data_IF_540238735237
#
_entry.id   IF_540238735237
#
_cell.length_a   1.000
_cell.length_b   1.000
_cell.length_c   1.000
_cell.angle_alpha   90.00
_cell.angle_beta   90.00
_cell.angle_gamma   90.00
#
_symmetry.space_group_name_H-M   'P 1'
#
loop_
_entity.id
_entity.type
_entity.pdbx_description
1 polymer ?
#
# COMPACT_ATOMS: atom_id res chain seq x y z
N UNK A 1 22.69 -18.76 89.37
CA UNK A 1 22.98 -20.18 88.95
C UNK A 1 22.68 -20.17 87.29
N UNK A 2 23.73 -20.17 86.04
CA UNK A 2 23.30 -20.55 85.31
C UNK A 2 22.76 -22.32 85.02
N UNK A 3 22.29 -22.65 83.91
CA UNK A 3 22.55 -23.04 82.81
C UNK A 3 21.30 -22.14 81.61
N UNK A 4 22.22 -22.11 80.73
CA UNK A 4 22.79 -22.39 79.35
C UNK A 4 21.47 -23.19 78.73
N UNK A 5 20.90 -22.70 77.45
CA UNK A 5 20.45 -23.27 76.30
C UNK A 5 21.14 -23.06 74.99
N UNK A 6 21.61 -24.04 74.46
CA UNK A 6 22.56 -24.00 73.18
C UNK A 6 22.04 -23.69 71.45
N UNK A 7 22.44 -22.93 70.98
CA UNK A 7 22.11 -22.46 69.42
C UNK A 7 22.64 -23.68 68.82
N UNK A 8 21.75 -23.94 67.83
CA UNK A 8 22.37 -24.80 66.84
C UNK A 8 22.30 -24.02 65.45
N UNK A 9 22.70 -24.69 64.96
CA UNK A 9 23.15 -23.75 63.58
C UNK A 9 22.50 -24.30 62.06
N UNK A 10 22.11 -23.61 61.72
CA UNK A 10 21.72 -24.11 59.91
C UNK A 10 22.08 -23.07 59.09
N UNK A 11 23.45 -23.50 58.29
CA UNK A 11 23.77 -22.80 57.50
C UNK A 11 23.09 -22.93 56.09
N UNK A 12 22.80 -21.61 55.48
CA UNK A 12 21.94 -21.31 54.18
C UNK A 12 23.07 -21.14 53.20
N UNK A 13 23.19 -22.00 52.35
CA UNK A 13 24.52 -21.38 51.16
C UNK A 13 23.35 -20.50 50.32
N UNK A 14 23.64 -19.26 50.24
CA UNK A 14 23.05 -18.72 49.15
C UNK A 14 24.50 -18.60 47.58
N UNK A 15 23.97 -19.67 46.94
CA UNK A 15 24.47 -19.44 45.57
C UNK A 15 24.08 -18.13 44.96
N UNK A 16 24.90 -17.24 44.93
CA UNK A 16 24.85 -16.40 43.58
C UNK A 16 24.96 -16.54 42.32
N UNK A 17 23.37 -16.82 41.48
CA UNK A 17 23.93 -16.96 40.10
C UNK A 17 23.84 -15.63 39.32
N UNK A 18 25.33 -15.12 38.93
CA UNK A 18 25.10 -14.18 38.32
C UNK A 18 24.70 -14.24 36.86
N UNK A 19 23.56 -13.24 36.83
CA UNK A 19 22.77 -13.19 35.45
C UNK A 19 23.59 -12.16 34.41
N UNK A 20 24.45 -12.95 33.78
CA UNK A 20 25.13 -12.05 32.61
C UNK A 20 24.10 -11.95 31.75
N UNK A 21 23.48 -10.60 31.55
CA UNK A 21 22.85 -9.90 30.75
C UNK A 21 23.90 -9.90 29.59
N UNK A 22 23.66 -10.10 28.41
CA UNK A 22 24.09 -9.96 27.34
C UNK A 22 23.79 -8.46 27.01
N UNK A 23 24.72 -7.59 26.51
CA UNK A 23 24.44 -6.56 25.89
C UNK A 23 23.52 -6.83 24.46
N UNK A 24 22.06 -6.60 24.83
CA UNK A 24 21.26 -6.46 23.42
C UNK A 24 22.46 -5.17 22.42
N UNK A 25 22.00 -6.23 21.20
CA UNK A 25 23.18 -5.48 19.99
C UNK A 25 22.21 -4.16 19.48
N UNK A 26 22.83 -3.19 20.16
CA UNK A 26 22.22 -1.76 19.45
C UNK A 26 21.92 -1.42 17.99
N UNK A 27 20.79 -1.84 17.30
CA UNK A 27 21.26 -1.32 15.75
C UNK A 27 21.68 -0.30 15.73
N UNK A 28 22.80 0.05 14.71
CA UNK A 28 23.31 0.80 14.09
C UNK A 28 22.31 2.18 13.85
N UNK A 29 21.94 3.28 14.40
CA UNK A 29 20.52 3.89 13.74
C UNK A 29 20.63 3.93 12.30
N UNK A 30 19.64 3.78 11.33
CA UNK A 30 19.17 3.63 10.04
C UNK A 30 19.44 5.27 9.40
N UNK A 31 20.68 5.29 8.70
CA UNK A 31 21.13 6.65 8.06
C UNK A 31 19.49 7.40 7.40
N UNK A 32 19.83 8.11 7.36
CA UNK A 32 18.64 9.40 6.85
C UNK A 32 19.27 10.19 6.04
N UNK A 33 18.75 9.73 5.10
CA UNK A 33 19.24 10.35 3.32
C UNK A 33 18.27 11.98 3.11
N UNK A 34 18.69 13.05 2.90
CA UNK A 34 18.25 14.45 2.26
C UNK A 34 17.11 13.66 1.01
N UNK A 35 15.93 14.34 1.12
CA UNK A 35 15.27 14.48 -0.13
C UNK A 35 14.87 16.17 -0.39
N UNK A 36 15.15 16.23 -1.81
CA UNK A 36 14.53 17.90 -2.21
C UNK A 36 13.45 17.59 -3.24
N UNK A 37 11.92 18.07 -3.40
CA UNK A 37 11.17 18.36 -4.05
C UNK A 37 11.62 18.97 -5.50
N UNK A 38 11.67 18.54 -6.63
CA UNK A 38 11.87 19.05 -7.53
C UNK A 38 11.20 19.16 -8.80
N UNK A 39 10.05 18.42 -8.64
CA UNK A 39 8.59 18.43 -9.62
C UNK A 39 7.18 18.37 -8.56
N UNK A 40 6.09 18.83 -8.85
CA UNK A 40 4.95 18.65 -8.43
C UNK A 40 3.50 18.45 -8.73
N UNK A 41 3.19 17.11 -9.24
CA UNK A 41 2.07 17.36 -10.08
C UNK A 41 0.67 17.21 -9.81
N UNK A 42 -0.39 17.71 -9.89
CA UNK A 42 -1.64 17.07 -9.04
C UNK A 42 -3.06 16.88 -10.17
N UNK A 43 -3.53 15.80 -9.63
CA UNK A 43 -5.03 15.90 -10.34
C UNK A 43 -6.29 15.76 -9.01
N UNK A 44 -7.28 16.29 -9.70
CA UNK A 44 -8.00 16.71 -8.75
C UNK A 44 -8.65 15.68 -7.85
N UNK A 45 -9.13 15.84 -6.91
CA UNK A 45 -9.60 14.91 -5.82
C UNK A 45 -10.90 14.45 -6.59
N UNK A 46 -12.26 15.23 -7.31
CA UNK A 46 -13.37 14.86 -8.05
C UNK A 46 -13.09 15.19 -9.45
N UNK A 47 -12.51 14.13 -9.81
CA UNK A 47 -11.72 13.70 -11.59
C UNK A 47 -12.47 12.29 -11.64
N UNK A 48 -13.53 12.39 -12.79
CA UNK A 48 -14.84 11.29 -12.75
C UNK A 48 -14.47 10.63 -14.20
N UNK A 49 -14.19 9.56 -14.69
CA UNK A 49 -14.51 8.99 -15.73
C UNK A 49 -15.43 8.36 -16.28
N UNK A 50 -16.59 8.18 -17.52
CA UNK A 50 -17.63 7.62 -17.94
C UNK A 50 -16.84 6.12 -18.30
N UNK A 51 -17.76 5.41 -17.17
CA UNK A 51 -17.58 3.65 -17.88
C UNK A 51 -17.90 3.43 -19.28
N UNK A 52 -17.47 2.30 -19.86
CA UNK A 52 -17.40 1.98 -21.00
C UNK A 52 -19.13 2.15 -21.79
N UNK A 53 -19.42 2.58 -23.01
CA UNK A 53 -20.29 2.57 -23.60
C UNK A 53 -21.88 1.14 -23.45
N UNK A 54 -21.03 -0.24 -23.64
CA UNK A 54 -21.24 -1.42 -23.85
C UNK A 54 -21.30 -2.03 -22.11
N UNK A 55 -20.84 -0.86 -20.66
CA UNK A 55 -20.83 -1.20 -19.74
C UNK A 55 -22.33 -1.43 -19.45
N UNK A 56 -22.45 -2.49 -18.33
CA UNK A 56 -24.09 -2.48 -17.52
C UNK A 56 -24.48 -0.85 -16.95
N UNK A 57 -25.76 -0.82 -17.11
CA UNK A 57 -26.52 0.75 -16.76
C UNK A 57 -25.82 0.89 -15.36
N UNK A 58 -25.59 -0.04 -14.61
CA UNK A 58 -25.31 -0.35 -13.03
C UNK A 58 -24.21 0.54 -12.74
N UNK A 59 -23.34 0.81 -13.41
CA UNK A 59 -21.62 0.83 -13.72
C UNK A 59 -21.47 2.66 -13.64
N UNK A 60 -23.03 3.55 -14.23
CA UNK A 60 -23.10 4.55 -13.90
C UNK A 60 -22.65 5.51 -13.12
N UNK A 61 -23.56 4.87 -12.00
CA UNK A 61 -23.93 5.13 -10.66
C UNK A 61 -22.49 4.41 -9.72
N UNK A 62 -21.66 4.77 -9.31
CA UNK A 62 -20.42 4.13 -8.30
C UNK A 62 -20.84 4.62 -6.92
N UNK A 63 -20.63 3.27 -5.94
CA UNK A 63 -20.17 3.78 -4.56
C UNK A 63 -21.80 3.97 -3.98
N UNK A 64 -22.70 3.01 -4.56
CA UNK A 64 -23.93 2.99 -4.05
C UNK A 64 -24.61 2.06 -3.15
N UNK A 65 -23.15 1.24 -2.91
CA UNK A 65 -23.19 0.24 -2.01
C UNK A 65 -22.26 0.34 -0.76
N UNK A 66 -22.11 1.92 -0.34
CA UNK A 66 -20.85 2.02 1.11
C UNK A 66 -21.40 2.20 2.20
N UNK A 67 -22.83 2.42 2.15
CA UNK A 67 -24.02 2.59 3.36
C UNK A 67 -24.31 1.09 3.78
N UNK A 68 -25.00 1.34 4.93
CA UNK A 68 -25.72 -0.25 5.00
C UNK A 68 -27.11 -0.50 4.51
N UNK A 69 -27.07 0.16 3.33
CA UNK A 69 -28.44 0.15 2.38
C UNK A 69 -28.02 0.69 1.25
N UNK A 70 -28.65 -0.22 -0.16
CA UNK A 70 -28.21 0.76 -1.25
C UNK A 70 -28.85 2.22 -1.48
N UNK A 71 -28.03 2.83 -1.82
CA UNK A 71 -28.39 4.44 -2.06
C UNK A 71 -28.61 4.40 -3.92
N UNK A 72 -29.51 5.23 -4.49
CA UNK A 72 -29.58 5.41 -5.96
C UNK A 72 -29.73 6.90 -6.02
N UNK A 73 -29.44 7.53 -5.66
CA UNK A 73 -29.19 9.04 -5.40
C UNK A 73 -28.19 9.61 -5.67
N UNK A 74 -27.64 10.23 -6.91
CA UNK A 74 -26.35 10.66 -6.58
C UNK A 74 -26.11 11.57 -5.82
N UNK A 75 -24.89 12.10 -5.20
CA UNK A 75 -24.18 12.63 -4.70
C UNK A 75 -25.06 13.38 -3.14
N UNK A 76 -25.91 12.68 -2.15
CA UNK A 76 -26.62 12.52 -1.37
C UNK A 76 -26.07 12.37 -0.18
N UNK A 77 -24.73 11.15 0.19
CA UNK A 77 -24.34 11.03 1.06
C UNK A 77 -22.98 11.80 1.19
N UNK A 78 -22.82 12.75 2.17
CA UNK A 78 -21.25 13.15 2.43
C UNK A 78 -20.32 12.17 2.71
N UNK A 79 -19.01 12.14 2.69
CA UNK A 79 -17.90 11.23 2.80
C UNK A 79 -17.33 11.54 3.76
N UNK A 80 -16.64 10.73 4.21
CA UNK A 80 -15.90 10.98 5.81
C UNK A 80 -14.74 10.57 6.00
N UNK A 81 -14.04 11.13 6.92
CA UNK A 81 -12.42 10.20 6.90
C UNK A 81 -12.59 9.27 7.93
N UNK A 82 -14.03 8.48 8.19
CA UNK A 82 -13.54 7.38 9.32
C UNK A 82 -13.20 7.52 10.75
N UNK A 83 -13.94 6.34 10.83
CA UNK A 83 -13.92 6.68 12.73
C UNK A 83 -12.54 6.24 13.17
N UNK A 84 -11.09 6.00 12.72
CA UNK A 84 -9.65 6.27 13.13
C UNK A 84 -9.73 7.91 12.83
N UNK A 85 -9.93 8.29 12.13
CA UNK A 85 -9.69 9.55 11.88
C UNK A 85 -10.74 10.81 11.95
N UNK A 86 -12.00 10.33 13.01
CA UNK A 86 -13.03 11.21 13.51
C UNK A 86 -13.72 11.79 12.38
N UNK A 87 -14.12 11.17 11.35
CA UNK A 87 -15.23 11.38 10.26
C UNK A 87 -15.49 12.67 10.42
N UNK A 88 -14.61 13.44 10.25
CA UNK A 88 -14.24 14.80 9.16
C UNK A 88 -14.76 14.98 7.83
N UNK A 89 -16.01 15.78 7.74
CA UNK A 89 -16.08 15.35 6.08
C UNK A 89 -15.07 15.91 5.37
N UNK A 90 -15.23 15.47 4.21
CA UNK A 90 -14.43 15.50 2.69
C UNK A 90 -14.70 16.43 2.00
N UNK A 91 -16.10 16.66 2.18
CA UNK A 91 -17.07 18.23 1.20
C UNK A 91 -17.15 17.19 -0.15
N UNK A 92 -17.10 16.09 -0.22
CA UNK A 92 -17.49 15.22 -1.75
C UNK A 92 -18.77 13.91 -1.34
N UNK A 93 -19.81 14.43 -2.19
CA UNK A 93 -20.60 13.11 -1.77
C UNK A 93 -21.10 11.70 -2.65
N UNK A 94 -21.09 10.73 -2.00
CA UNK A 94 -21.58 9.56 -2.77
C UNK A 94 -22.65 9.19 -2.90
N UNK A 95 -23.24 8.59 -3.55
CA UNK A 95 -22.65 8.11 -5.05
C UNK A 95 -22.26 9.14 -5.99
N UNK A 96 -21.37 8.74 -6.59
CA UNK A 96 -20.79 9.70 -8.01
C UNK A 96 -21.41 9.08 -9.16
N UNK A 97 -21.55 10.61 -10.18
CA UNK A 97 -21.85 9.70 -11.41
C UNK A 97 -21.07 9.85 -12.39
N UNK A 98 -20.65 8.64 -12.66
CA UNK A 98 -19.35 8.11 -13.55
C UNK A 98 -18.40 6.96 -12.24
N UNK A 99 -17.05 6.62 -12.94
CA UNK A 99 -16.62 6.21 -11.91
C UNK A 99 -15.36 7.34 -11.40
N UNK A 100 -14.55 6.90 -10.14
CA UNK A 100 -13.74 7.75 -9.78
C UNK A 100 -12.42 7.46 -10.18
N UNK A 101 -11.44 8.42 -10.49
CA UNK A 101 -10.47 7.97 -11.21
C UNK A 101 -9.47 8.32 -9.64
N UNK A 102 -9.41 7.27 -9.00
CA UNK A 102 -8.91 7.03 -7.35
C UNK A 102 -7.74 5.83 -7.19
N UNK A 103 -7.37 5.39 -5.96
CA UNK A 103 -7.13 4.40 -5.56
C UNK A 103 -5.88 4.01 -6.47
N UNK A 104 -4.86 4.79 -6.34
CA UNK A 104 -3.81 4.46 -7.09
C UNK A 104 -2.56 3.33 -6.42
N UNK A 105 -3.17 2.36 -6.94
CA UNK A 105 -2.20 1.24 -6.11
C UNK A 105 -1.20 0.94 -6.70
N UNK A 106 -0.26 1.36 -7.69
CA UNK A 106 0.68 1.03 -8.08
C UNK A 106 1.00 1.54 -9.50
N UNK A 107 2.51 1.94 -9.75
CA UNK A 107 3.50 2.05 -10.92
C UNK A 107 3.99 1.17 -11.72
N UNK A 108 3.49 0.55 -12.86
CA UNK A 108 4.80 -0.12 -13.28
C UNK A 108 6.02 0.60 -13.95
N UNK A 109 7.04 0.00 -13.68
CA UNK A 109 8.16 0.45 -13.54
C UNK A 109 8.69 1.00 -15.16
N UNK A 110 8.40 -0.46 -15.39
CA UNK A 110 8.86 0.10 -17.37
C UNK A 110 7.66 1.01 -17.96
N UNK A 111 8.01 1.87 -18.62
CA UNK A 111 7.14 3.45 -19.11
C UNK A 111 6.21 2.30 -20.45
N UNK A 112 5.66 3.34 -20.87
CA UNK A 112 4.97 3.27 -22.28
C UNK A 112 5.88 3.97 -23.46
N UNK A 113 5.61 3.86 -24.70
CA UNK A 113 6.42 3.96 -25.37
C UNK A 113 6.17 5.43 -26.06
N UNK A 114 5.56 6.07 -25.35
CA UNK A 114 5.17 6.93 -25.15
C UNK A 114 5.92 8.56 -23.42
N UNK A 115 6.64 7.66 -22.75
CA UNK A 115 6.96 7.75 -21.35
C UNK A 115 6.15 7.71 -20.37
N UNK A 116 4.61 7.90 -20.80
CA UNK A 116 3.57 7.90 -19.56
C UNK A 116 4.17 6.19 -18.77
N UNK A 117 3.39 6.55 -17.29
CA UNK A 117 3.36 5.64 -16.29
C UNK A 117 2.29 4.91 -16.33
N UNK A 118 2.22 3.67 -16.43
CA UNK A 118 1.13 2.63 -16.27
C UNK A 118 0.52 2.77 -14.58
N UNK A 119 -0.55 3.47 -14.52
CA UNK A 119 -1.32 3.39 -13.10
C UNK A 119 -2.42 2.08 -12.50
N UNK A 120 -2.84 1.69 -11.64
CA UNK A 120 -3.56 0.90 -11.54
C UNK A 120 -4.77 1.64 -10.36
N UNK A 121 -5.80 1.29 -10.34
CA UNK A 121 -6.58 1.66 -9.24
C UNK A 121 -7.09 0.17 -8.51
N UNK A 122 -7.33 0.13 -7.38
CA UNK A 122 -7.14 -0.31 -6.08
C UNK A 122 -9.32 -1.11 -6.45
N UNK A 123 -9.44 -1.54 -5.48
CA UNK A 123 -11.11 -1.60 -5.26
C UNK A 123 -11.96 -0.55 -5.20
N UNK A 124 -11.69 0.79 -4.93
CA UNK A 124 -12.56 2.10 -4.90
C UNK A 124 -12.78 1.90 -3.48
N UNK A 125 -13.69 1.41 -3.10
CA UNK A 125 -14.39 1.93 -1.77
C UNK A 125 -14.23 1.00 -0.35
N UNK A 126 -12.62 0.36 -0.30
CA UNK A 126 -11.92 0.29 0.55
C UNK A 126 -12.47 -1.47 1.05
N UNK A 127 -13.76 -2.09 0.26
CA UNK A 127 -13.94 -3.53 0.56
C UNK A 127 -14.93 -3.78 -0.43
N UNK A 128 -14.79 -4.98 -0.29
CA UNK A 128 -15.45 -6.21 -1.36
C UNK A 128 -16.85 -5.85 -1.53
N UNK A 129 -17.17 -5.69 -0.48
CA UNK A 129 -18.87 -5.54 -0.29
C UNK A 129 -19.23 -4.14 -0.63
N UNK A 130 -18.73 -2.99 -0.15
CA UNK A 130 -18.94 -1.98 -0.85
C UNK A 130 -18.51 -1.70 -2.32
N UNK A 131 -17.75 -2.21 -3.03
CA UNK A 131 -17.50 -2.13 -4.45
C UNK A 131 -18.01 -3.04 -5.67
N UNK A 132 -18.63 -2.92 -5.80
CA UNK A 132 -19.92 -4.02 -6.56
C UNK A 132 -19.91 -3.19 -7.44
N UNK A 133 -19.68 -1.53 -7.62
CA UNK A 133 -20.34 -0.92 -8.85
C UNK A 133 -18.95 0.01 -8.61
N UNK A 134 -17.52 -0.19 -8.34
CA UNK A 134 -16.78 0.56 -8.76
C UNK A 134 -15.88 -0.43 -9.55
N UNK A 135 -16.07 0.42 -11.12
CA UNK A 135 -15.38 -0.84 -12.39
C UNK A 135 -13.52 -0.83 -12.17
N UNK A 136 -13.09 -1.48 -12.25
CA UNK A 136 -11.48 -2.28 -12.32
C UNK A 136 -10.63 -1.57 -13.39
N UNK A 137 -9.74 -0.49 -13.46
CA UNK A 137 -8.73 -0.30 -14.81
C UNK A 137 -7.88 -0.11 -14.47
N UNK A 138 -7.27 0.37 -15.42
CA UNK A 138 -6.00 1.02 -15.40
C UNK A 138 -5.74 2.27 -16.22
N UNK A 139 -4.69 3.51 -16.11
CA UNK A 139 -5.00 4.38 -16.89
C UNK A 139 -2.83 4.72 -17.01
N UNK A 140 -2.56 5.38 -18.23
CA UNK A 140 -1.66 5.82 -18.61
C UNK A 140 -1.43 7.06 -18.52
N UNK A 141 -0.54 7.56 -17.27
CA UNK A 141 -0.49 8.96 -16.92
C UNK A 141 0.77 9.84 -17.22
N UNK A 142 0.92 10.55 -17.33
CA UNK A 142 2.07 11.90 -17.50
C UNK A 142 2.08 12.53 -16.82
N UNK A 143 2.75 12.94 -15.89
CA UNK A 143 3.02 14.12 -14.53
C UNK A 143 3.84 14.92 -15.46
N UNK A 144 3.13 15.90 -15.86
CA UNK A 144 3.28 17.83 -16.27
C UNK A 144 3.75 18.16 -15.27
N UNK A 145 5.30 17.90 -14.74
CA UNK A 145 5.69 18.93 -13.45
C UNK A 145 5.93 20.44 -13.50
N UNK A 146 6.24 20.86 -14.98
CA UNK A 146 6.49 22.05 -14.99
C UNK A 146 4.97 22.90 -14.77
N UNK A 147 4.12 22.61 -15.57
CA UNK A 147 2.66 22.86 -15.29
C UNK A 147 1.78 22.67 -13.84
N UNK A 148 2.39 21.75 -13.44
CA UNK A 148 2.10 20.98 -12.44
C UNK A 148 0.63 20.12 -12.38
N UNK A 149 0.09 19.45 -13.79
CA UNK A 149 -1.00 18.52 -13.96
C UNK A 149 -0.37 17.43 -14.02
N UNK A 150 -1.33 16.51 -13.75
CA UNK A 150 -1.07 14.79 -14.24
C UNK A 150 -2.26 14.95 -16.05
N UNK A 151 -1.09 14.43 -16.60
CA UNK A 151 -2.17 14.49 -17.80
C UNK A 151 -2.72 12.95 -17.56
N UNK A 152 -3.62 12.47 -17.96
CA UNK A 152 -4.35 11.04 -17.90
C UNK A 152 -4.65 10.88 -19.59
N UNK A 153 -3.48 10.19 -20.64
CA UNK A 153 -3.82 10.07 -21.89
C UNK A 153 -4.59 8.75 -22.07
N UNK A 154 -4.98 7.58 -21.46
CA UNK A 154 -5.87 6.86 -21.78
C UNK A 154 -6.15 6.39 -20.10
N UNK A 155 -7.42 5.65 -19.99
CA UNK A 155 -8.09 4.88 -19.15
C UNK A 155 -8.67 3.50 -19.98
N UNK A 156 -8.54 2.00 -19.69
CA UNK A 156 -8.51 1.11 -19.97
C UNK A 156 -9.06 0.22 -18.71
N UNK A 157 -10.01 -0.46 -18.88
CA UNK A 157 -10.97 -1.18 -17.66
C UNK A 157 -10.69 -2.24 -18.15
N UNK A 158 -10.80 -3.02 -17.39
CA UNK A 158 -10.13 -4.33 -16.56
C UNK A 158 -11.91 -5.15 -17.08
N UNK A 159 -11.85 -6.36 -18.04
CA UNK A 159 -12.98 -7.24 -18.47
C UNK A 159 -12.49 -8.79 -18.92
N UNK A 160 -13.31 -9.41 -18.48
CA UNK A 160 -13.33 -11.11 -18.46
C UNK A 160 -14.39 -11.72 -20.14
N UNK A 161 -14.53 -10.96 -21.24
CA UNK A 161 -15.11 -11.85 -22.14
C UNK A 161 -14.68 -13.18 -22.51
N UNK A 162 -13.57 -13.81 -21.91
CA UNK A 162 -13.26 -15.49 -22.29
C UNK A 162 -13.41 -15.93 -21.43
N UNK A 163 -13.88 -15.62 -20.53
CA UNK A 163 -14.46 -16.36 -19.14
C UNK A 163 -12.90 -17.23 -18.28
N UNK A 164 -12.06 -16.23 -18.17
CA UNK A 164 -10.66 -16.80 -17.78
C UNK A 164 -10.98 -16.59 -16.02
N UNK A 165 -11.73 -15.88 -15.27
CA UNK A 165 -11.65 -15.46 -13.83
C UNK A 165 -12.70 -16.90 -14.09
N UNK A 166 -12.39 -18.08 -13.09
CA UNK A 166 -12.59 -19.18 -12.58
C UNK A 166 -13.66 -19.09 -11.79
N UNK A 167 -14.41 -17.83 -11.03
CA UNK A 167 -15.97 -17.98 -10.07
C UNK A 167 -16.13 -16.91 -10.85
N UNK A 168 -17.76 -16.39 -10.28
CA UNK A 168 -18.32 -15.68 -10.77
C UNK A 168 -18.60 -14.13 -10.26
N UNK A 169 -18.53 -13.28 -11.21
CA UNK A 169 -17.76 -12.12 -10.97
C UNK A 169 -19.18 -11.24 -10.75
N UNK A 170 -19.68 -10.09 -10.24
CA UNK A 170 -20.41 -9.21 -10.27
C UNK A 170 -21.19 -8.60 -11.51
N UNK A 171 -20.65 -8.75 -13.06
CA UNK A 171 -21.20 -8.49 -13.98
C UNK A 171 -20.94 -10.16 -14.77
N UNK A 172 -21.14 -10.85 -14.26
CA UNK A 172 -21.24 -12.41 -14.63
C UNK A 172 -21.87 -12.56 -16.46
N UNK A 173 -23.55 -11.61 -16.29
CA UNK A 173 -24.35 -12.22 -16.74
C UNK A 173 -24.50 -11.12 -18.10
N UNK A 174 -23.24 -10.55 -17.79
CA UNK A 174 -23.02 -9.71 -19.19
C UNK A 174 -22.03 -9.91 -20.48
N UNK A 175 -22.19 -9.74 -21.42
CA UNK A 175 -21.48 -9.74 -22.76
C UNK A 175 -19.71 -9.72 -22.51
N UNK A 176 -19.06 -8.62 -22.33
CA UNK A 176 -18.18 -8.01 -21.78
C UNK A 176 -17.71 -8.26 -20.27
N UNK A 177 -18.18 -8.64 -19.40
CA UNK A 177 -18.30 -9.14 -18.20
C UNK A 177 -17.07 -8.05 -17.51
N UNK A 178 -17.05 -6.66 -17.40
CA UNK A 178 -16.14 -5.93 -16.58
C UNK A 178 -16.24 -6.34 -15.16
N UNK A 179 -14.62 -6.22 -14.72
CA UNK A 179 -14.38 -6.91 -13.81
C UNK A 179 -14.27 -5.21 -12.56
N UNK A 180 -15.04 -5.88 -11.40
CA UNK A 180 -15.15 -4.64 -9.94
C UNK A 180 -14.66 -5.04 -9.02
N UNK A 181 -14.24 -3.76 -7.88
CA UNK A 181 -13.85 -4.00 -6.61
C UNK A 181 -14.56 -4.89 -5.94
N UNK A 182 -15.66 -5.57 -6.26
CA UNK A 182 -16.01 -6.71 -5.48
C UNK A 182 -15.39 -8.10 -5.94
N UNK A 183 -14.80 -8.18 -7.45
CA UNK A 183 -14.21 -9.38 -8.03
C UNK A 183 -13.15 -9.59 -7.45
N UNK A 184 -12.24 -8.43 -7.13
CA UNK A 184 -10.79 -8.08 -7.39
C UNK A 184 -10.09 -7.20 -6.30
N UNK A 185 -9.44 -7.34 -5.83
CA UNK A 185 -9.13 -5.56 -5.06
C UNK A 185 -7.13 -5.42 -5.59
N UNK A 186 -6.71 -5.05 -6.40
CA UNK A 186 -5.79 -4.72 -7.63
C UNK A 186 -5.18 -4.09 -6.12
N UNK A 187 -3.48 -4.73 -6.16
CA UNK A 187 -2.45 -3.95 -5.14
C UNK A 187 -1.07 -3.56 -6.24
N UNK A 188 -1.03 -4.12 -7.18
CA UNK A 188 0.37 -3.83 -8.16
C UNK A 188 0.09 -4.19 -9.64
N UNK A 189 0.96 -3.51 -10.79
CA UNK A 189 0.69 -3.38 -11.59
C UNK A 189 2.50 -3.32 -12.40
N UNK A 190 2.90 -4.32 -12.93
CA UNK A 190 3.89 -4.06 -14.13
C UNK A 190 3.31 -4.86 -15.33
N UNK A 191 4.39 -4.06 -16.50
CA UNK A 191 4.37 -4.24 -18.14
C UNK A 191 5.15 -5.52 -18.06
N UNK A 192 4.95 -6.68 -18.40
CA UNK A 192 6.24 -7.60 -18.63
C UNK A 192 5.84 -8.40 -20.45
N UNK A 193 6.61 -8.27 -20.93
CA UNK A 193 6.43 -8.50 -22.57
C UNK A 193 5.46 -7.94 -23.26
N UNK A 194 4.75 -7.07 -22.95
CA UNK A 194 3.60 -6.09 -24.11
C UNK A 194 2.71 -6.64 -23.55
N UNK A 195 2.42 -7.15 -21.95
CA UNK A 195 0.98 -7.60 -21.06
C UNK A 195 1.09 -7.01 -19.85
N UNK A 196 0.31 -6.57 -19.26
CA UNK A 196 0.49 -6.23 -17.89
C UNK A 196 0.12 -7.27 -16.90
N UNK A 197 0.98 -6.95 -15.91
CA UNK A 197 0.53 -8.14 -14.82
C UNK A 197 0.27 -7.60 -13.31
N UNK A 198 -0.82 -8.06 -12.55
CA UNK A 198 -1.79 -7.29 -11.68
C UNK A 198 -1.76 -8.11 -10.42
N UNK A 199 -1.32 -7.79 -9.06
CA UNK A 199 -1.45 -8.20 -8.25
C UNK A 199 -2.65 -7.77 -7.21
N UNK A 200 -3.49 -8.89 -6.89
CA UNK A 200 -4.88 -8.62 -6.23
C UNK A 200 -4.67 -9.72 -4.70
N UNK A 201 -5.41 -8.68 -3.80
CA UNK A 201 -5.26 -8.71 -2.15
C UNK A 201 -6.65 -10.18 -1.96
N UNK A 202 -7.29 -10.54 -2.51
CA UNK A 202 -8.73 -11.30 -1.95
C UNK A 202 -7.78 -12.50 -2.05
N UNK A 203 -7.18 -13.18 -3.39
CA UNK A 203 -7.15 -14.89 -3.26
C UNK A 203 -6.22 -15.16 -2.67
N UNK A 204 -4.93 -14.98 -2.78
CA UNK A 204 -4.37 -13.65 -3.22
C UNK A 204 -4.54 -14.36 -5.17
N UNK A 205 -4.19 -13.85 -5.91
CA UNK A 205 -3.89 -13.64 -7.16
C UNK A 205 -2.66 -13.10 -8.08
N UNK A 206 -2.39 -13.43 -9.44
CA UNK A 206 -1.94 -12.61 -10.61
C UNK A 206 -2.74 -12.91 -11.64
N UNK A 207 -3.21 -11.46 -11.85
CA UNK A 207 -3.82 -11.60 -13.04
C UNK A 207 -2.68 -10.94 -14.68
N UNK A 208 -2.99 -11.74 -15.73
CA UNK A 208 -2.38 -11.50 -16.65
C UNK A 208 -3.16 -10.94 -17.48
N UNK A 209 -2.76 -9.59 -17.88
CA UNK A 209 -4.16 -8.41 -19.15
C UNK A 209 -3.35 -8.16 -19.77
N UNK A 210 -4.49 -8.76 -21.19
CA UNK A 210 -3.96 -7.28 -22.20
C UNK A 210 -3.85 -5.84 -22.28
N UNK A 211 -3.18 -5.42 -23.24
CA UNK A 211 -3.06 -3.79 -23.13
C UNK A 211 -4.64 -3.27 -23.34
N UNK A 212 -5.45 -3.81 -23.81
CA UNK A 212 -6.97 -3.39 -24.02
C UNK A 212 -7.93 -4.46 -22.83
N UNK A 213 -7.03 -4.49 -21.54
CA UNK A 213 -7.99 -4.46 -20.47
C UNK A 213 -8.41 -6.04 -20.15
N UNK A 214 -8.67 -6.88 -21.37
CA UNK A 214 -9.53 -8.09 -21.50
C UNK A 214 -8.04 -9.41 -20.57
N UNK A 215 -8.76 -10.37 -19.54
CA UNK A 215 -8.02 -10.79 -18.97
C UNK A 215 -7.61 -11.91 -20.05
N UNK A 216 -6.56 -12.32 -19.71
CA UNK A 216 -5.68 -13.37 -20.41
C UNK A 216 -5.54 -14.86 -19.63
N UNK A 217 -5.31 -14.40 -18.21
CA UNK A 217 -4.99 -15.62 -17.11
C UNK A 217 -5.12 -15.05 -15.55
N UNK A 218 -6.17 -16.09 -14.73
CA UNK A 218 -5.63 -15.74 -13.73
C UNK A 218 -4.91 -16.62 -12.90
N UNK A 219 -3.88 -16.78 -12.37
CA UNK A 219 -2.97 -17.70 -11.61
C UNK A 219 -3.26 -17.51 -9.61
N UNK A 220 -3.43 -18.26 -9.34
CA UNK A 220 -3.41 -18.43 -7.88
C UNK A 220 -2.04 -18.37 -6.90
N UNK A 221 -1.94 -18.06 -6.01
CA UNK A 221 -0.25 -18.16 -4.95
C UNK A 221 -0.63 -19.13 -4.77
N UNK A 222 0.18 -19.71 -5.09
CA UNK A 222 1.23 -20.99 -4.31
C UNK A 222 2.51 -21.03 -3.03
N UNK A 223 2.20 -21.73 -2.21
CA UNK A 223 3.65 -21.97 -1.40
C UNK A 223 3.91 -23.21 -0.82
N UNK A 224 4.93 -23.73 -1.29
CA UNK A 224 5.09 -24.84 -1.16
C UNK A 224 4.17 -26.02 -2.23
N UNK A 225 3.64 -25.71 -3.13
CA UNK A 225 2.83 -26.47 -4.15
C UNK A 225 0.88 -25.92 -3.87
N UNK A 226 0.97 -25.38 -2.42
CA UNK A 226 -0.25 -25.71 -1.71
C UNK A 226 -0.66 -23.94 -1.65
N UNK A 227 -2.00 -23.91 -2.51
CA UNK A 227 -2.43 -22.09 -2.42
C UNK A 227 -3.00 -21.83 -1.46
N UNK A 228 -2.28 -20.48 -1.36
CA UNK A 228 -2.99 -19.44 -0.09
C UNK A 228 -3.95 -18.83 -0.56
N UNK A 229 -4.95 -18.93 0.44
CA UNK A 229 -6.54 -18.45 0.82
C UNK A 229 -6.57 -17.45 1.74
N UNK A 230 -7.29 -16.32 1.33
CA UNK A 230 -7.73 -15.28 2.40
C UNK A 230 -9.40 -15.74 2.83
N UNK A 231 -9.66 -14.78 3.67
CA UNK A 231 -11.28 -14.89 3.88
C UNK A 231 -12.22 -14.76 2.73
N UNK A 232 -11.62 -13.38 1.96
CA UNK A 232 -12.43 -12.98 0.79
C UNK A 232 -12.26 -14.08 -0.53
N UNK A 233 -11.14 -15.28 -0.01
CA UNK A 233 -11.02 -16.04 -1.70
C UNK A 233 -12.19 -16.36 -2.28
N UNK A 234 -12.79 -16.41 -3.23
CA UNK A 234 -13.98 -17.09 -4.13
C UNK A 234 -14.25 -18.64 -3.21
N UNK A 235 -15.20 -18.83 -2.86
CA UNK A 235 -15.37 -20.39 -2.65
C UNK A 235 -15.09 -20.60 -0.84
N UNK A 236 -14.68 -19.76 -0.19
CA UNK A 236 -14.15 -19.64 1.01
C UNK A 236 -15.38 -19.21 2.26
N UNK A 237 -15.77 -20.42 2.42
CA UNK A 237 -16.87 -19.88 3.67
C UNK A 237 -16.67 -19.58 4.82
N UNK A 238 -16.85 -18.84 6.02
CA UNK A 238 -15.95 -18.57 7.45
C UNK A 238 -16.73 -18.79 7.98
N UNK A 239 -17.01 -19.87 8.93
CA UNK A 239 -17.00 -19.78 10.54
C UNK A 239 -16.00 -20.76 11.48
N UNK A 240 -14.67 -19.83 11.39
CA UNK A 240 -13.79 -19.93 11.60
C UNK A 240 -12.57 -19.44 12.85
N UNK A 241 -11.80 -20.39 13.53
CA UNK A 241 -11.47 -20.11 14.62
C UNK A 241 -9.72 -19.84 14.01
N UNK A 242 -9.21 -18.55 15.07
CA UNK A 242 -7.49 -18.30 14.82
C UNK A 242 -6.90 -19.39 14.88
N UNK A 243 -5.32 -19.30 13.87
CA UNK A 243 -4.54 -20.31 14.28
C UNK A 243 -4.82 -21.34 13.97
N UNK A 244 -5.42 -21.92 13.97
CA UNK A 244 -5.64 -23.69 13.66
C UNK A 244 -5.94 -23.71 11.71
N UNK A 245 -7.05 -22.74 11.54
CA UNK A 245 -7.87 -22.95 9.94
C UNK A 245 -6.76 -21.98 8.64
N UNK A 246 -6.01 -20.96 9.66
CA UNK A 246 -5.53 -19.77 8.76
C UNK A 246 -4.67 -19.03 9.39
N UNK A 247 -3.51 -18.75 8.77
CA UNK A 247 -2.44 -18.16 9.28
C UNK A 247 -2.17 -16.92 8.56
N UNK A 248 -3.03 -16.14 7.49
CA UNK A 248 -2.94 -14.94 6.87
C UNK A 248 -4.08 -14.07 7.65
N UNK A 249 -3.55 -12.83 7.90
CA UNK A 249 -4.47 -12.34 8.63
C UNK A 249 -5.63 -11.63 7.63
N UNK A 250 -7.08 -11.28 7.96
CA UNK A 250 -8.12 -10.37 6.91
C UNK A 250 -7.43 -9.04 6.77
N UNK A 251 -7.65 -8.51 5.32
CA UNK A 251 -6.54 -7.88 4.70
C UNK A 251 -5.31 -7.79 4.67
N UNK A 252 -4.82 -8.96 4.35
CA UNK A 252 -3.38 -9.65 4.70
C UNK A 252 -2.20 -10.27 3.63
N UNK A 253 -3.11 -9.69 2.13
CA UNK A 253 -2.47 -10.40 1.10
C UNK A 253 -0.86 -9.33 0.69
N UNK A 254 -0.83 -9.24 -0.85
CA UNK A 254 -0.16 -8.81 -1.23
C UNK A 254 -0.28 -7.31 -1.48
N UNK A 255 1.11 -5.74 -1.07
CA UNK A 255 1.12 -4.75 -1.08
C UNK A 255 1.93 -4.15 -1.83
N UNK A 256 2.65 -5.18 -2.53
CA UNK A 256 3.70 -4.87 -3.42
C UNK A 256 4.61 -5.74 -3.56
N UNK A 257 4.85 -5.73 -5.22
CA UNK A 257 5.75 -6.98 -6.24
C UNK A 257 6.27 -5.97 -7.46
N UNK A 258 7.46 -6.33 -7.11
CA UNK A 258 8.30 -5.88 -8.09
C UNK A 258 9.36 -7.01 -8.97
N UNK A 259 9.67 -6.25 -10.05
CA UNK A 259 10.42 -7.26 -11.19
C UNK A 259 11.72 -6.85 -11.22
N UNK A 260 12.70 -7.81 -10.73
CA UNK A 260 13.85 -8.05 -10.61
C UNK A 260 14.94 -7.96 -11.80
N UNK A 261 15.61 -6.55 -12.10
CA UNK A 261 16.20 -6.55 -13.53
C UNK A 261 17.32 -7.41 -13.53
N UNK A 262 17.72 -8.03 -14.81
CA UNK A 262 19.03 -9.20 -15.22
C UNK A 262 18.52 -10.78 -15.24
N UNK A 263 17.98 -10.60 -13.81
CA UNK A 263 17.12 -12.31 -13.37
C UNK A 263 15.57 -12.66 -13.84
N UNK A 264 14.64 -11.38 -14.08
CA UNK A 264 12.98 -11.68 -14.66
C UNK A 264 12.29 -12.10 -13.74
N UNK A 265 12.90 -12.02 -12.24
CA UNK A 265 11.83 -12.50 -11.52
C UNK A 265 10.99 -11.54 -10.90
N UNK A 266 9.92 -11.44 -10.73
CA UNK A 266 8.92 -11.05 -9.41
C UNK A 266 9.28 -11.56 -8.39
N UNK A 267 8.92 -10.62 -7.28
CA UNK A 267 9.05 -10.43 -5.66
C UNK A 267 7.91 -9.96 -5.26
N UNK A 268 7.01 -10.64 -4.50
CA UNK A 268 5.83 -10.05 -4.01
C UNK A 268 5.94 -9.66 -1.96
N UNK A 269 5.86 -9.01 -1.59
CA UNK A 269 5.63 -8.30 -0.49
C UNK A 269 4.04 -8.86 0.42
N UNK A 270 4.29 -9.62 1.09
CA UNK A 270 2.99 -9.74 1.99
C UNK A 270 2.46 -8.26 3.06
N UNK A 271 1.24 -8.05 3.16
CA UNK A 271 1.04 -6.46 4.06
C UNK A 271 1.34 -6.94 5.33
N UNK A 272 0.91 -7.98 5.93
CA UNK A 272 0.79 -8.28 7.28
C UNK A 272 1.77 -9.22 7.31
N UNK A 273 2.46 -9.74 8.76
CA UNK A 273 2.84 -10.48 9.19
C UNK A 273 2.35 -12.34 9.39
N UNK A 274 2.69 -13.29 8.67
CA UNK A 274 1.98 -14.44 8.85
C UNK A 274 1.84 -15.05 10.53
N UNK A 275 0.53 -15.28 10.57
CA UNK A 275 0.48 -15.97 12.28
C UNK A 275 1.48 -17.45 11.97
N UNK A 276 1.41 -17.62 13.44
CA UNK A 276 2.00 -18.82 13.98
C UNK A 276 0.82 -19.73 14.37
N UNK A 277 1.42 -20.92 14.75
CA UNK A 277 0.02 -22.19 14.77
C UNK A 277 -0.38 -22.24 15.85
N UNK A 278 0.31 -20.21 17.02
CA UNK A 278 -0.93 -20.36 18.21
C UNK A 278 -1.67 -18.80 17.58
N UNK A 279 -1.62 -18.77 16.52
CA UNK A 279 -2.80 -17.74 15.79
C UNK A 279 -1.98 -16.02 15.95
N UNK A 280 -0.65 -16.48 16.71
CA UNK A 280 0.05 -14.94 16.91
C UNK A 280 0.91 -14.64 15.91
N UNK A 281 1.18 -13.29 15.59
CA UNK A 281 2.15 -13.05 14.48
C UNK A 281 3.62 -13.55 14.75
N UNK A 282 3.90 -13.92 13.52
CA UNK A 282 5.41 -14.54 13.73
C UNK A 282 6.41 -13.85 14.08
N UNK A 283 6.32 -12.49 14.03
CA UNK A 283 6.62 -11.63 14.23
C UNK A 283 6.48 -10.07 13.39
N UNK A 284 7.45 -8.66 13.79
CA UNK A 284 6.98 -7.76 13.33
C UNK A 284 7.88 -7.52 11.91
N UNK A 285 7.73 -8.72 11.06
CA UNK A 285 8.06 -8.20 9.75
C UNK A 285 7.20 -9.05 8.94
N UNK A 286 7.44 -8.51 7.83
CA UNK A 286 6.82 -8.83 5.98
C UNK A 286 7.60 -9.81 5.60
N UNK A 287 6.66 -10.86 4.51
CA UNK A 287 7.68 -11.91 4.47
C UNK A 287 7.67 -11.78 2.60
N UNK A 288 8.80 -12.04 1.49
CA UNK A 288 8.59 -11.68 0.59
C UNK A 288 8.97 -12.85 -0.51
N UNK A 289 8.35 -13.13 -1.73
CA UNK A 289 8.38 -14.37 -2.30
C UNK A 289 8.65 -14.28 -3.67
N UNK A 290 9.98 -15.10 -4.29
CA UNK A 290 9.88 -15.08 -5.67
C UNK A 290 9.63 -15.82 -6.39
N UNK A 291 9.10 -15.43 -7.59
CA UNK A 291 8.43 -16.13 -8.99
C UNK A 291 8.96 -15.82 -9.96
N UNK A 292 9.42 -16.81 -10.97
CA UNK A 292 9.71 -17.09 -12.25
C UNK A 292 8.40 -16.94 -13.24
N UNK A 293 8.24 -15.97 -13.99
CA UNK A 293 6.95 -15.02 -14.77
C UNK A 293 6.97 -16.00 -16.17
N UNK A 294 8.45 -16.61 -16.83
CA UNK A 294 8.66 -17.61 -17.76
C UNK A 294 8.46 -18.92 -17.43
N UNK A 295 8.56 -19.43 -16.21
CA UNK A 295 7.83 -20.64 -15.64
C UNK A 295 6.54 -20.96 -15.33
N UNK A 296 6.12 -19.62 -15.18
CA UNK A 296 4.87 -19.69 -14.43
C UNK A 296 5.25 -20.44 -12.73
N UNK A 297 6.44 -20.52 -12.19
CA UNK A 297 6.44 -21.33 -11.03
C UNK A 297 6.87 -20.20 -9.67
N UNK A 298 6.58 -20.56 -8.51
CA UNK A 298 7.75 -20.08 -7.53
C UNK A 298 8.79 -20.89 -7.14
N UNK A 299 9.85 -19.84 -7.05
CA UNK A 299 11.29 -20.31 -7.02
C UNK A 299 11.68 -20.96 -5.74
N UNK A 300 10.41 -20.60 -4.50
CA UNK A 300 10.91 -21.25 -2.89
C UNK A 300 12.00 -20.32 -2.42
N UNK A 301 12.69 -18.75 -2.82
CA UNK A 301 13.34 -17.76 -2.12
C UNK A 301 12.48 -17.28 -1.66
N UNK A 302 12.61 -16.20 -0.61
CA UNK A 302 12.18 -15.12 0.06
C UNK A 302 13.04 -14.84 0.95
N UNK A 303 12.69 -13.86 1.69
CA UNK A 303 13.50 -12.60 2.45
C UNK A 303 12.32 -12.34 3.37
N UNK A 304 12.95 -11.60 4.38
CA UNK A 304 11.86 -11.10 5.50
C UNK A 304 12.27 -9.29 5.35
N UNK A 305 11.46 -8.73 5.63
CA UNK A 305 11.41 -6.87 5.84
C UNK A 305 10.82 -6.50 6.98
N UNK A 306 11.94 -6.30 8.09
CA UNK A 306 11.75 -5.99 9.29
C UNK A 306 10.75 -4.42 9.22
N UNK A 307 9.57 -4.70 9.99
CA UNK A 307 9.23 -2.92 9.99
C UNK A 307 9.63 -2.23 10.85
N UNK A 308 9.78 -0.70 10.86
CA UNK A 308 10.65 0.19 11.99
C UNK A 308 9.74 0.30 12.96
N UNK A 309 10.34 0.43 13.97
CA UNK A 309 9.14 1.12 15.29
C UNK A 309 8.23 2.49 14.61
N UNK A 310 6.99 2.05 15.09
CA UNK A 310 5.77 2.98 14.83
C UNK A 310 5.36 2.79 13.43
N UNK A 311 5.91 2.03 12.35
CA UNK A 311 5.57 1.50 11.36
C UNK A 311 4.34 0.15 11.02
N UNK A 312 3.43 0.56 10.56
CA UNK A 312 1.94 -0.41 10.94
C UNK A 312 1.91 -1.34 9.35
N UNK A 313 2.27 -0.60 8.15
CA UNK A 313 2.30 -1.34 6.71
C UNK A 313 3.14 -0.79 6.00
N UNK A 314 3.27 -1.30 4.55
CA UNK A 314 4.32 -0.96 4.04
C UNK A 314 3.06 0.07 2.60
N UNK A 315 3.42 0.56 1.74
CA UNK A 315 2.63 0.74 0.35
C UNK A 315 3.07 0.79 -1.18
N UNK A 316 4.37 0.45 -1.44
CA UNK A 316 4.73 0.13 -2.21
C UNK A 316 6.26 -0.57 -2.34
N UNK A 317 6.64 -1.46 -3.07
CA UNK A 317 7.70 -1.84 -3.79
C UNK A 317 8.44 -2.02 -5.03
N UNK A 318 9.73 -1.55 -4.96
CA UNK A 318 10.01 -1.92 -6.56
C UNK A 318 11.71 -1.78 -6.32
N UNK A 319 12.02 -2.88 -8.01
CA UNK A 319 13.82 -2.66 -7.75
C UNK A 319 14.25 -1.83 -8.49
N UNK A 320 15.53 -1.05 -8.21
CA UNK A 320 16.13 -0.09 -8.94
C UNK A 320 17.34 -0.45 -8.97
N UNK A 321 18.08 -1.59 -9.09
CA UNK A 321 18.93 -2.59 -9.50
C UNK A 321 18.65 -3.98 -9.62
N UNK A 322 19.61 -5.00 -9.89
CA UNK A 322 19.58 -5.99 -9.55
C UNK A 322 19.79 -6.60 -8.23
N UNK A 323 20.04 -5.88 -7.24
CA UNK A 323 19.80 -6.40 -5.36
C UNK A 323 19.23 -5.34 -4.76
N UNK A 324 18.89 -3.91 -5.06
CA UNK A 324 18.57 -2.93 -4.74
C UNK A 324 16.92 -2.58 -4.85
N UNK A 325 16.35 -2.30 -4.00
CA UNK A 325 14.99 -2.37 -4.07
C UNK A 325 14.45 -0.87 -2.99
N UNK A 326 13.44 -0.08 -3.09
CA UNK A 326 12.86 0.97 -2.53
C UNK A 326 11.06 0.29 -2.13
N UNK A 327 11.16 0.64 -0.67
CA UNK A 327 9.98 -0.09 0.03
C UNK A 327 9.16 1.48 0.76
N UNK A 328 8.13 1.48 0.49
CA UNK A 328 7.09 2.63 1.40
C UNK A 328 6.86 1.78 2.31
N UNK A 329 7.21 2.70 3.74
CA UNK A 329 6.90 2.52 4.92
C UNK A 329 6.18 3.34 5.87
N UNK A 330 4.93 2.70 6.17
CA UNK A 330 4.19 3.90 7.16
C UNK A 330 3.51 3.64 8.10
N UNK A 331 2.82 4.66 8.60
CA UNK A 331 1.91 4.44 9.86
C UNK A 331 0.63 4.18 9.27
N UNK A 332 -0.44 4.24 10.10
CA UNK A 332 -1.74 4.81 9.78
C UNK A 332 -2.38 6.08 10.11
N UNK A 333 -1.91 6.99 10.36
CA UNK A 333 -2.00 8.40 10.19
C UNK A 333 -2.24 9.31 9.46
N UNK A 334 -2.37 10.24 9.42
CA UNK A 334 -2.88 11.40 8.62
C UNK A 334 -3.06 12.51 8.94
N UNK A 335 -2.51 13.28 8.28
CA UNK A 335 -2.41 15.00 8.57
C UNK A 335 -0.97 15.16 9.46
N UNK A 336 -1.22 16.78 9.62
CA UNK A 336 -0.01 17.19 10.10
C UNK A 336 0.19 17.17 11.73
N UNK A 337 0.96 16.54 12.21
CA UNK A 337 1.67 16.00 14.12
C UNK A 337 1.22 17.79 15.18
N UNK A 338 1.09 19.16 14.62
CA UNK A 338 1.24 20.13 15.03
C UNK A 338 -0.47 20.14 15.11
N UNK A 339 -1.42 19.59 14.71
CA UNK A 339 -3.01 19.77 14.59
C UNK A 339 -3.19 18.80 15.12
N UNK A 340 -2.68 17.72 16.47
CA UNK A 340 -3.03 16.48 17.36
C UNK A 340 -3.87 17.08 18.33
N UNK A 341 -5.19 15.96 18.16
CA UNK A 341 -6.02 16.65 18.75
C UNK A 341 -6.26 16.36 20.65
N UNK A 342 -6.86 17.19 21.07
CA UNK A 342 -6.15 17.35 22.38
C UNK A 342 -7.52 16.70 23.28
N UNK A 343 -7.74 15.86 23.09
CA UNK A 343 -9.18 15.28 24.06
C UNK A 343 -9.62 14.55 22.94
N UNK A 344 -11.28 14.64 22.90
CA UNK A 344 -12.25 13.94 21.77
C UNK A 344 -11.98 14.57 20.22
N UNK A 345 -12.06 13.54 19.36
CA UNK A 345 -11.50 13.73 17.92
C UNK A 345 -12.69 15.33 17.48
N UNK A 346 -12.13 16.58 16.84
CA UNK A 346 -13.05 17.61 16.37
C UNK A 346 -12.60 17.79 15.13
N UNK A 347 -13.54 18.71 14.50
CA UNK A 347 -13.62 18.96 12.96
C UNK A 347 -12.35 19.77 12.71
N UNK A 348 -11.73 20.31 13.52
CA UNK A 348 -10.23 21.26 13.18
C UNK A 348 -9.20 20.62 13.87
N UNK A 349 -9.14 19.44 14.02
CA UNK A 349 -7.84 18.77 14.50
C UNK A 349 -7.67 17.18 14.09
N UNK A 350 -6.71 16.52 13.81
CA UNK A 350 -6.27 15.10 13.47
C UNK A 350 -6.53 14.52 14.69
N UNK A 351 -7.16 13.23 14.90
CA UNK A 351 -6.83 12.26 16.05
C UNK A 351 -5.93 11.49 16.07
N UNK A 352 -5.44 11.03 14.98
CA UNK A 352 -4.36 10.10 14.57
C UNK A 352 -3.63 10.75 13.39
N UNK A 353 -2.47 11.47 13.99
CA UNK A 353 -1.60 12.40 12.81
C UNK A 353 -0.82 11.25 12.35
N UNK A 354 -0.03 11.83 10.80
CA UNK A 354 0.73 11.19 10.46
C UNK A 354 2.29 11.45 11.13
N UNK A 355 2.97 10.07 11.72
CA UNK A 355 4.07 10.21 12.03
C UNK A 355 5.09 9.87 11.93
N UNK A 356 5.14 8.81 10.78
CA UNK A 356 6.23 8.15 9.95
C UNK A 356 5.43 7.99 8.48
N UNK A 357 6.64 8.51 7.77
CA UNK A 357 5.88 8.41 6.18
C UNK A 357 7.37 8.19 5.69
N UNK A 358 7.92 6.73 5.19
CA UNK A 358 9.28 6.45 4.37
C UNK A 358 9.28 5.80 3.23
N UNK A 359 10.15 6.37 2.73
CA UNK A 359 11.00 5.84 1.65
C UNK A 359 12.13 4.96 1.72
N UNK A 360 12.13 3.52 2.39
CA UNK A 360 13.31 3.04 2.86
C UNK A 360 14.26 1.91 1.15
N UNK A 361 15.28 2.46 1.47
CA UNK A 361 16.22 1.52 0.67
C UNK A 361 16.90 0.34 0.54
N UNK A 362 16.66 -1.17 0.50
CA UNK A 362 16.90 -2.62 0.94
C UNK A 362 18.16 -3.00 0.15
N UNK A 363 18.55 -3.42 0.58
CA UNK A 363 19.74 -4.84 -0.77
C UNK A 363 19.26 -6.30 -0.37
N UNK A 364 18.70 -6.54 -1.00
CA UNK A 364 18.27 -7.90 -1.21
C UNK A 364 19.24 -8.98 -1.63
N UNK A 365 20.39 -8.76 -1.48
CA UNK A 365 22.01 -9.79 -1.86
C UNK A 365 22.31 -10.01 -0.82
N UNK A 366 22.00 -9.14 0.14
CA UNK A 366 22.87 -9.03 2.14
C UNK A 366 21.06 -9.08 3.06
N UNK A 367 21.56 -10.63 3.04
CA UNK A 367 20.80 -11.07 4.10
C UNK A 367 21.35 -11.77 5.51
N UNK A 368 21.10 -11.51 7.07
CA UNK A 368 21.34 -12.11 7.92
C UNK A 368 21.18 -13.28 7.68
N UNK A 369 21.62 -13.60 8.99
CA UNK A 369 21.50 -15.38 9.40
C UNK A 369 20.23 -15.94 9.62
N UNK A 370 18.88 -15.05 9.88
CA UNK A 370 17.43 -15.44 10.18
C UNK A 370 16.80 -14.86 8.58
N UNK A 371 17.53 -14.23 7.51
CA UNK A 371 16.41 -13.91 6.84
C UNK A 371 16.32 -12.82 6.65
N UNK A 372 17.01 -12.04 7.32
CA UNK A 372 15.96 -10.60 7.39
C UNK A 372 16.90 -9.61 6.27
N UNK A 373 16.76 -8.96 5.39
CA UNK A 373 16.85 -8.10 4.77
C UNK A 373 17.48 -6.94 5.27
N UNK A 374 19.29 -6.42 4.61
CA UNK A 374 19.81 -5.46 5.11
C UNK A 374 19.14 -4.06 4.23
N UNK A 375 18.98 -3.11 5.34
CA UNK A 375 18.54 -1.89 5.29
C UNK A 375 19.31 -1.05 5.54
N UNK A 376 19.25 -0.16 3.99
CA UNK A 376 20.85 0.91 3.78
C UNK A 376 20.45 1.74 4.54
N UNK A 377 19.16 2.64 4.39
CA UNK A 377 18.60 3.73 5.05
C UNK A 377 16.93 4.40 4.73
N UNK A 378 17.05 5.09 4.63
CA UNK A 378 15.68 5.84 4.45
C UNK A 378 15.56 7.36 3.95
N UNK A 379 15.04 8.06 2.90
CA UNK A 379 13.89 9.35 3.34
C UNK A 379 13.31 9.33 4.02
N UNK A 380 12.99 10.74 4.55
CA UNK A 380 11.52 11.10 5.64
C UNK A 380 10.35 11.94 4.39
N UNK A 381 9.67 11.09 4.04
CA UNK A 381 8.23 11.92 3.34
C UNK A 381 7.40 12.99 4.31
N UNK A 382 7.46 12.97 5.44
CA UNK A 382 7.31 14.41 6.58
C UNK A 382 7.71 15.43 6.76
N UNK A 383 9.24 15.34 6.05
CA UNK A 383 10.34 16.39 5.88
C UNK A 383 10.97 16.96 4.68
N UNK A 384 10.57 16.82 3.79
CA UNK A 384 11.18 17.21 1.88
C UNK A 384 11.31 18.49 2.06
N UNK A 385 12.86 18.77 1.59
CA UNK A 385 13.07 20.14 1.31
C UNK A 385 12.82 21.01 0.05
N UNK A 386 12.04 21.83 0.19
CA UNK A 386 11.40 22.36 -1.34
C UNK A 386 11.95 23.98 -1.42
N UNK A 387 12.84 24.03 -1.27
CA UNK A 387 13.74 25.79 -1.66
C UNK A 387 13.18 26.23 -2.39
N UNK A 388 13.03 25.62 -3.62
CA UNK A 388 12.05 26.56 -4.79
C UNK A 388 10.87 26.98 -4.93
N UNK A 389 10.20 26.56 -3.62
CA UNK A 389 8.13 26.74 -3.63
C UNK A 389 7.57 26.10 -4.42
N UNK A 390 8.11 24.78 -4.87
CA UNK A 390 6.86 24.23 -5.91
C UNK A 390 6.22 23.40 -5.88
N UNK A 391 5.78 23.11 -4.67
CA UNK A 391 4.74 22.73 -3.69
C UNK A 391 3.57 23.14 -4.20
N UNK A 392 3.00 22.24 -5.20
CA UNK A 392 1.19 23.24 -5.10
C UNK A 392 -0.11 23.73 -4.34
N UNK A 393 0.06 22.28 -3.54
CA UNK A 393 -0.85 22.55 -2.51
C UNK A 393 -0.39 22.84 -1.09
N UNK A 394 -1.64 23.64 -0.60
CA UNK A 394 -1.53 24.12 0.77
C UNK A 394 -1.55 23.02 2.07
N UNK A 395 -0.71 22.62 3.29
CA UNK A 395 -1.71 21.89 3.84
C UNK A 395 -1.50 22.58 4.99
N UNK A 396 -2.64 22.34 5.73
CA UNK A 396 -3.09 23.07 7.08
C UNK A 396 -1.67 22.03 8.34
N UNK A 397 -1.48 23.01 9.00
CA UNK A 397 -0.43 23.15 10.21
C UNK A 397 -0.27 24.24 11.20
N UNK A 398 -0.05 24.04 12.19
CA UNK A 398 0.16 24.81 13.10
C UNK A 398 1.59 24.97 13.47
N UNK A 399 2.76 24.59 12.59
CA UNK A 399 3.89 24.95 12.36
C UNK A 399 4.76 25.39 11.30
N UNK A 400 5.72 26.04 10.99
CA UNK A 400 6.01 26.72 9.74
C UNK A 400 6.80 26.15 8.21
N UNK A 401 6.09 25.69 7.37
CA UNK A 401 6.51 24.90 6.25
C UNK A 401 6.92 26.05 5.64
N UNK A 402 7.33 26.70 5.75
CA UNK A 402 8.49 27.71 4.55
C UNK A 402 9.40 26.71 4.03
N UNK A 403 9.30 26.32 2.69
CA UNK A 403 10.81 25.99 1.89
C UNK A 403 10.67 24.38 2.43
N UNK A 404 9.36 23.78 3.03
CA UNK A 404 9.55 22.59 2.79
C UNK A 404 8.07 21.62 2.40
N UNK A 405 7.97 20.85 1.83
CA UNK A 405 6.97 20.01 1.89
C UNK A 405 6.28 18.92 2.84
N UNK A 406 5.62 18.39 3.21
CA UNK A 406 5.28 17.15 4.14
C UNK A 406 4.11 16.23 3.70
N UNK A 407 4.39 15.11 3.29
CA UNK A 407 3.10 14.30 2.63
C UNK A 407 2.42 13.38 3.74
N UNK A 408 1.09 14.09 4.18
CA UNK A 408 1.05 13.31 5.43
C UNK A 408 -0.13 12.27 5.27
N UNK A 409 -0.40 11.81 3.92
CA UNK A 409 -1.46 10.23 3.80
C UNK A 409 -1.53 9.48 4.74
N UNK A 410 -2.84 9.05 4.57
CA UNK A 410 -3.08 7.77 5.12
C UNK A 410 -2.71 6.50 4.60
N UNK A 411 -2.35 6.87 3.21
CA UNK A 411 -2.13 5.49 2.24
C UNK A 411 -1.14 6.52 1.27
N UNK A 412 -0.16 6.09 1.41
CA UNK A 412 0.88 6.38 0.21
C UNK A 412 1.68 4.98 -0.40
N UNK A 413 1.06 4.98 -1.60
CA UNK A 413 1.41 3.75 -2.56
C UNK A 413 2.00 3.51 -3.89
N UNK A 414 2.69 4.46 -4.08
CA UNK A 414 3.48 4.67 -4.94
C UNK A 414 5.08 5.13 -5.49
N UNK A 415 5.95 4.49 -5.41
CA UNK A 415 7.32 5.04 -5.65
C UNK A 415 8.09 4.39 -6.73
N UNK A 416 8.64 4.93 -7.54
CA UNK A 416 9.59 4.28 -8.95
C UNK A 416 10.62 5.59 -9.11
N UNK A 417 11.90 4.31 -9.26
CA UNK A 417 13.13 5.56 -9.58
C UNK A 417 12.68 6.16 -11.30
N UNK A 418 13.00 7.32 -11.09
CA UNK A 418 13.18 7.38 -12.86
C UNK A 418 14.36 7.80 -13.10
N UNK A 419 15.39 8.24 -12.64
CA UNK A 419 17.44 8.23 -13.42
C UNK A 419 18.12 7.93 -12.29
N UNK A 420 19.21 7.64 -12.08
CA UNK A 420 20.10 7.78 -10.83
C UNK A 420 20.14 8.66 -9.75
N UNK A 421 19.26 10.13 -9.93
CA UNK A 421 19.72 10.96 -8.86
C UNK A 421 18.14 11.18 -8.40
N UNK A 422 16.47 10.61 -9.02
CA UNK A 422 15.57 11.27 -8.94
C UNK A 422 14.45 9.74 -8.93
N UNK A 423 13.54 9.95 -7.85
CA UNK A 423 12.25 8.60 -7.82
C UNK A 423 10.93 9.38 -7.68
N UNK A 424 9.78 9.10 -8.27
CA UNK A 424 8.33 10.21 -8.23
C UNK A 424 8.28 9.08 -6.63
N UNK A 425 7.34 9.40 -6.35
CA UNK A 425 6.07 9.25 -4.90
C UNK A 425 4.98 9.99 -5.20
N UNK A 426 3.88 8.89 -4.86
CA UNK A 426 2.20 9.14 -5.51
C UNK A 426 1.72 9.47 -4.26
N UNK A 427 0.88 9.80 -3.99
CA UNK A 427 -0.80 9.71 -3.16
C UNK A 427 -1.46 9.14 -3.70
N UNK A 428 -2.10 7.50 -2.76
CA UNK A 428 -3.36 7.54 -3.23
C UNK A 428 -4.77 7.88 -2.71
N UNK A 429 -5.96 8.86 -2.80
CA UNK A 429 -6.34 10.07 -2.35
C UNK A 429 -7.57 9.13 -1.91
N UNK A 430 -8.05 8.01 -1.77
CA UNK A 430 -9.04 6.81 -1.29
C UNK A 430 -10.23 7.77 -1.86
N UNK A 431 -10.78 8.22 -2.57
CA UNK A 431 -11.73 9.05 -2.90
C UNK A 431 -13.41 8.16 -2.48
N UNK A 432 -13.92 8.75 -1.54
CA UNK A 432 -13.76 10.26 -0.54
C UNK A 432 -13.51 10.24 1.05
N UNK A 433 -12.95 9.00 0.96
CA UNK A 433 -12.63 8.52 2.46
C UNK A 433 -10.95 9.04 3.25
N UNK A 434 -10.08 9.70 2.39
CA UNK A 434 -9.12 10.54 2.77
C UNK A 434 -8.90 11.83 2.73
N UNK A 435 -8.13 12.64 3.86
CA UNK A 435 -8.01 13.46 3.83
C UNK A 435 -6.70 13.58 4.14
N UNK A 436 -5.66 14.38 4.32
CA UNK A 436 -4.77 14.72 4.77
C UNK A 436 -3.94 16.16 4.78
N UNK A 437 -3.59 16.76 3.57
CA UNK A 437 -3.10 17.93 3.48
C UNK A 437 -4.28 19.20 3.95
N UNK A 438 -5.82 18.59 3.94
CA UNK A 438 -6.90 19.45 4.50
C UNK A 438 -7.67 18.94 5.47
N UNK A 439 -8.26 19.92 6.56
CA UNK A 439 -9.36 19.30 8.04
C UNK A 439 -10.88 18.88 7.11
N UNK A 440 -11.06 19.78 5.91
CA UNK A 440 -12.32 19.24 5.86
C UNK A 440 -12.44 19.28 3.93
N UNK A 441 -11.73 19.29 3.23
CA UNK A 441 -11.61 18.44 2.41
C UNK A 441 -10.66 16.78 1.87
N UNK A 442 -11.26 16.15 0.92
CA UNK A 442 -11.42 15.39 0.10
C UNK A 442 -9.63 15.26 -0.58
N UNK A 443 -8.87 14.61 -0.50
CA UNK A 443 -6.89 14.12 -0.73
C UNK A 443 -7.06 14.45 -2.65
N UNK A 444 -6.46 15.42 -3.41
CA UNK A 444 -6.34 15.35 -4.31
C UNK A 444 -4.97 13.93 -4.74
N UNK A 445 -5.19 13.54 -5.96
CA UNK A 445 -4.17 12.62 -6.27
C UNK A 445 -2.98 13.14 -6.68
N UNK A 446 -1.59 12.98 -6.21
CA UNK A 446 -0.49 14.09 -6.21
C UNK A 446 0.84 13.04 -6.86
N UNK A 447 1.41 13.46 -7.74
CA UNK A 447 2.70 13.09 -7.89
C UNK A 447 3.78 13.98 -7.79
N UNK A 448 4.71 13.51 -6.60
CA UNK A 448 6.05 14.56 -6.76
C UNK A 448 7.25 13.78 -7.00
N UNK A 449 8.31 14.69 -7.98
CA UNK A 449 9.70 14.04 -8.37
C UNK A 449 10.78 14.64 -7.31
N UNK A 450 11.13 14.06 -6.76
CA UNK A 450 12.15 13.78 -5.65
C UNK A 450 13.15 13.60 -6.10
N UNK A 451 14.39 14.70 -5.79
CA UNK A 451 16.29 14.53 -5.96
C UNK A 451 16.85 14.16 -4.79
N UNK A 452 17.03 12.59 -4.85
CA UNK A 452 17.69 11.97 -4.05
C UNK A 452 18.78 11.31 -4.15
N UNK A 453 19.99 11.70 -4.72
CA UNK A 453 21.26 11.02 -5.35
C UNK A 453 21.75 10.43 -4.16
N UNK A 454 21.46 10.99 -3.03
CA UNK A 454 22.63 10.43 -2.19
C UNK A 454 21.97 8.54 -1.56
N UNK A 455 20.67 8.54 -1.53
CA UNK A 455 19.87 7.51 -1.49
C UNK A 455 20.21 6.49 -2.46
N UNK A 456 20.27 6.87 -3.54
CA UNK A 456 20.18 5.83 -4.78
C UNK A 456 21.83 5.77 -4.89
N UNK A 457 22.72 6.52 -4.79
CA UNK A 457 24.15 5.62 -4.74
C UNK A 457 24.15 5.23 -4.06
N UNK A 458 23.60 5.20 -2.47
CA UNK A 458 23.99 4.66 -1.40
C UNK A 458 23.87 2.35 -1.28
N UNK A 459 25.19 1.90 -0.99
CA UNK A 459 25.30 0.92 -0.41
C UNK A 459 25.16 -0.64 0.75
#
# INVERSE_FOLDING_TARGET
MTPALSRLFTSAALGGAALLALPAAAQEPETVFPATLVGHAVLPALSLIAPPADAPQDAWISGKFTGGARNDTPMSVMGDTGGMHGKRSTGLALPFIGQPLQGMSGFAMERAADGSIYVLTDNGFGSKGNSPDALLFFSRMAPEFETGRIAVKETVFLHDPDRKVPFRIAYEGSEARYLTGADFDPESIQLVDGSLWVGDEFGPYLLNVAPDGRVLQVVPTLLDGKQLKGPDTPGVSVPAQPGKEFRVQRSGGYEGMALQPGRGLLWAMLEKPLLGEDGAPAGNFLTVLAFDPAKAEWTGDSFKFALAEGATAIGDFNFIDETRALVIERDNGEGDPSLKCTGEPMPDCFPAPALLKRVVLIDTASLDSEGFVRRIGHIDLMDIADPEGLNRLDTVAARDLTGKMTFPFFTIENVMKVDDSHIIVGNDNNLPFSSGRQLDAAADNEMMLLSVPELLAAR
#
